data_IF_298845826197
#
_entry.id   IF_298845826197
#
_cell.length_a   1.000
_cell.length_b   1.000
_cell.length_c   1.000
_cell.angle_alpha   90.00
_cell.angle_beta   90.00
_cell.angle_gamma   90.00
#
_symmetry.space_group_name_H-M   'P 1'
#
loop_
_entity.id
_entity.type
_entity.pdbx_description
1 polymer ?
#
# COMPACT_ATOMS: atom_id res chain seq x y z
N UNK A 1 -3.75 3.06 -10.08
CA UNK A 1 -3.97 2.21 -9.83
C UNK A 1 -3.38 1.52 -9.05
N UNK A 2 -4.26 0.82 -8.77
CA UNK A 2 -3.88 -0.35 -7.41
C UNK A 2 -3.11 -1.52 -7.97
N UNK A 3 -2.25 -2.15 -7.12
CA UNK A 3 -1.31 -3.01 -7.36
C UNK A 3 -1.18 -4.38 -6.50
N UNK A 4 -1.87 -5.33 -6.42
CA UNK A 4 -1.22 -6.33 -4.94
C UNK A 4 0.35 -7.43 -5.48
N UNK A 5 0.81 -7.65 -4.61
CA UNK A 5 1.47 -8.80 -4.82
C UNK A 5 3.20 -8.49 -3.47
N UNK A 6 4.17 -9.13 -4.18
CA UNK A 6 5.00 -9.56 -3.09
C UNK A 6 6.06 -8.65 -3.33
N UNK A 7 7.04 -7.62 -1.96
CA UNK A 7 8.37 -7.34 -2.25
C UNK A 7 9.49 -8.17 -2.60
N UNK A 8 10.29 -7.68 -3.55
CA UNK A 8 11.10 -8.32 -4.16
C UNK A 8 12.58 -8.62 -3.50
N UNK A 9 12.20 -8.35 -2.12
CA UNK A 9 13.60 -9.09 -1.06
C UNK A 9 12.94 -9.57 0.12
N UNK A 10 11.94 -9.48 0.27
CA UNK A 10 10.96 -10.27 1.71
C UNK A 10 9.64 -11.29 1.35
N UNK A 11 9.34 -11.22 0.27
CA UNK A 11 8.23 -12.45 0.26
C UNK A 11 6.82 -11.14 1.07
N UNK A 12 6.92 -10.31 1.28
CA UNK A 12 5.98 -9.90 2.17
C UNK A 12 4.84 -8.97 0.99
N UNK A 13 3.50 -9.49 1.88
CA UNK A 13 2.34 -8.82 1.47
C UNK A 13 2.14 -7.38 1.33
N UNK A 14 2.03 -6.81 -0.60
CA UNK A 14 2.29 -5.55 -0.31
C UNK A 14 0.45 -5.19 -1.33
N UNK A 15 0.05 -4.17 -1.00
CA UNK A 15 -0.98 -2.86 -1.65
C UNK A 15 -0.35 -1.94 -2.37
N UNK A 16 -0.25 -1.73 -3.30
CA UNK A 16 0.43 -0.49 -3.75
C UNK A 16 -0.79 0.41 -4.27
N UNK A 17 -0.67 1.79 -4.20
CA UNK A 17 -1.26 2.36 -4.83
C UNK A 17 -0.25 3.36 -5.75
N UNK A 18 -0.56 3.12 -7.10
CA UNK A 18 0.25 4.86 -8.04
C UNK A 18 -1.27 5.32 -8.62
N UNK A 19 -0.57 6.72 -7.74
CA UNK A 19 -1.32 7.68 -7.82
C UNK A 19 0.12 8.88 -9.08
N UNK A 20 1.07 7.99 -9.35
CA UNK A 20 1.37 9.28 -10.45
C UNK A 20 1.15 9.64 -11.69
N UNK A 21 1.31 11.08 -11.51
CA UNK A 21 0.95 11.58 -13.01
C UNK A 21 2.22 11.78 -13.76
N UNK A 22 2.07 12.05 -15.20
CA UNK A 22 3.22 13.11 -15.92
C UNK A 22 4.14 13.90 -15.79
N UNK A 23 3.57 14.73 -14.26
CA UNK A 23 4.52 15.66 -13.82
C UNK A 23 5.43 15.21 -12.38
N UNK A 24 4.15 14.15 -11.54
CA UNK A 24 4.78 13.59 -10.09
C UNK A 24 5.11 12.05 -10.38
N UNK A 25 5.99 11.51 -10.69
CA UNK A 25 6.56 10.00 -11.15
C UNK A 25 6.27 9.73 -9.41
N UNK A 26 6.53 10.15 -8.19
CA UNK A 26 7.08 9.83 -6.67
C UNK A 26 5.43 9.67 -6.27
N UNK A 27 4.52 9.55 -6.40
CA UNK A 27 3.56 9.36 -6.01
C UNK A 27 2.86 8.03 -5.47
N UNK A 28 3.53 7.42 -5.24
CA UNK A 28 3.53 5.76 -4.80
C UNK A 28 3.58 5.45 -2.93
N UNK A 29 2.43 5.14 -3.08
CA UNK A 29 1.69 4.60 -1.54
C UNK A 29 2.05 2.74 -1.32
N UNK A 30 2.73 2.66 -0.19
CA UNK A 30 2.50 1.14 0.03
C UNK A 30 2.29 0.64 1.56
N UNK A 31 1.24 -0.31 1.09
CA UNK A 31 0.85 -0.73 2.93
C UNK A 31 1.65 -1.93 2.90
N UNK A 32 2.69 -2.52 3.74
CA UNK A 32 2.97 -3.71 3.55
C UNK A 32 2.95 -3.98 5.07
N UNK A 33 2.50 -5.84 4.83
CA UNK A 33 2.80 -6.50 6.08
C UNK A 33 4.22 -7.13 6.13
N UNK A 34 4.68 -7.04 7.12
CA UNK A 34 5.95 -7.28 7.65
C UNK A 34 5.46 -8.18 8.54
N UNK A 35 6.27 -9.87 8.18
CA UNK A 35 6.75 -10.58 9.55
C UNK A 35 7.75 -10.60 10.47
N UNK A 36 7.80 -10.60 11.77
CA UNK A 36 9.01 -10.26 12.46
C UNK A 36 9.76 -11.48 12.76
N UNK A 37 11.00 -11.08 13.00
CA UNK A 37 11.65 -12.79 13.34
C UNK A 37 11.12 -13.66 14.84
N UNK A 38 10.27 -12.50 15.54
CA UNK A 38 9.69 -13.14 16.71
C UNK A 38 8.10 -13.92 16.21
N UNK A 39 8.07 -13.83 14.92
CA UNK A 39 6.24 -14.34 14.48
C UNK A 39 5.53 -13.27 14.69
N UNK A 40 5.47 -12.02 14.83
CA UNK A 40 4.45 -11.16 15.23
C UNK A 40 4.08 -10.35 13.65
N UNK A 41 3.22 -9.88 13.67
CA UNK A 41 2.94 -8.76 12.00
C UNK A 41 2.86 -7.88 12.67
N UNK A 42 3.87 -7.37 12.18
CA UNK A 42 3.97 -5.77 11.66
C UNK A 42 3.08 -4.86 10.61
N UNK A 43 3.16 -3.43 10.44
CA UNK A 43 2.00 -3.05 9.27
C UNK A 43 2.72 -2.07 8.79
N UNK A 44 3.36 -1.71 8.04
CA UNK A 44 4.27 -0.59 7.72
C UNK A 44 3.07 0.43 6.14
N UNK A 45 3.85 1.62 6.63
CA UNK A 45 3.14 2.42 5.35
C UNK A 45 4.29 3.39 4.75
N UNK A 46 4.63 2.84 3.54
CA UNK A 46 5.74 3.68 2.94
C UNK A 46 5.73 4.52 1.88
N UNK A 47 5.83 5.69 1.55
CA UNK A 47 5.40 7.00 1.01
C UNK A 47 6.08 7.48 0.44
N UNK A 48 6.76 6.99 -1.23
CA UNK A 48 7.71 7.70 -1.97
C UNK A 48 8.00 8.97 -1.84
N UNK A 49 7.31 10.23 -1.24
CA UNK A 49 7.31 11.77 -1.48
C UNK A 49 8.92 11.65 -1.88
N UNK A 50 9.31 12.88 -2.29
CA UNK A 50 10.57 14.02 -2.65
C UNK A 50 10.61 14.53 -1.60
N UNK A 51 11.52 15.12 -0.97
CA UNK A 51 11.92 16.17 0.00
C UNK A 51 11.61 17.06 -0.64
N UNK A 52 10.50 17.79 -0.63
CA UNK A 52 10.92 19.34 -1.21
C UNK A 52 9.14 20.02 -1.59
N UNK A 53 8.79 20.65 -0.26
CA UNK A 53 8.28 21.92 0.01
C UNK A 53 6.92 22.49 -1.18
N UNK A 54 6.48 22.04 -1.91
CA UNK A 54 5.10 22.21 -2.12
C UNK A 54 4.38 21.25 -2.76
N UNK A 55 3.48 20.11 -1.93
CA UNK A 55 2.05 19.18 -2.16
C UNK A 55 1.14 19.44 -2.72
N UNK A 56 0.87 19.13 -3.86
CA UNK A 56 -0.21 18.92 -4.60
C UNK A 56 -1.25 17.93 -3.65
N UNK A 57 -2.52 17.99 -3.44
CA UNK A 57 -3.33 17.13 -3.32
C UNK A 57 -3.39 16.14 -3.96
N UNK A 58 -3.16 15.36 -3.56
CA UNK A 58 -3.39 14.05 -4.40
C UNK A 58 -4.96 13.58 -4.55
N UNK A 59 -4.93 13.44 -5.99
CA UNK A 59 -6.40 12.59 -6.34
C UNK A 59 -6.54 11.28 -6.76
N UNK A 60 -7.80 10.76 -6.71
CA UNK A 60 -7.97 9.30 -6.18
C UNK A 60 -9.57 9.27 -7.73
N UNK A 61 -9.46 8.25 -8.57
CA UNK A 61 -10.70 8.19 -8.80
C UNK A 61 -12.04 7.25 -8.44
N UNK A 62 -12.79 7.46 -8.20
CA UNK A 62 -14.00 6.71 -7.26
C UNK A 62 -13.44 5.54 -7.98
N UNK A 63 -13.43 5.10 -8.90
CA UNK A 63 -13.10 3.29 -9.26
C UNK A 63 -11.20 3.03 -8.38
N UNK A 64 -10.43 3.85 -8.49
CA UNK A 64 -9.85 3.60 -7.62
C UNK A 64 -10.30 3.38 -6.47
N UNK A 65 -10.53 4.32 -5.49
CA UNK A 65 -10.79 4.34 -4.18
C UNK A 65 -11.78 2.65 -3.92
N UNK A 66 -12.63 2.57 -4.95
CA UNK A 66 -13.68 1.70 -4.74
C UNK A 66 -12.25 -0.06 -4.45
N UNK A 67 -11.74 0.01 -5.62
CA UNK A 67 -10.72 -0.94 -5.89
C UNK A 67 -9.49 -1.29 -4.71
N UNK A 68 -9.37 0.31 -4.21
CA UNK A 68 -8.64 0.13 -2.42
C UNK A 68 -9.02 -0.72 -1.40
N UNK A 69 -10.64 -0.15 -1.41
CA UNK A 69 -10.99 -0.62 -0.09
C UNK A 69 -11.69 -2.25 -0.36
N UNK A 70 -11.77 -2.59 -1.75
CA UNK A 70 -11.81 -4.00 -1.74
C UNK A 70 -10.25 -5.24 -1.38
N UNK A 71 -9.38 -4.29 -1.78
CA UNK A 71 -8.08 -5.31 -1.21
C UNK A 71 -7.61 -5.01 0.09
N UNK A 72 -7.94 -4.22 0.49
CA UNK A 72 -7.70 -3.56 2.03
C UNK A 72 -8.93 -4.63 2.46
N UNK A 73 -10.06 -4.30 2.16
CA UNK A 73 -10.98 -5.67 2.97
C UNK A 73 -10.42 -7.01 2.98
N UNK A 74 -10.02 -7.51 1.71
CA UNK A 74 -9.61 -8.76 1.45
C UNK A 74 -8.30 -9.13 2.92
N UNK A 75 -7.65 -8.08 2.62
CA UNK A 75 -6.20 -8.34 3.93
C UNK A 75 -6.81 -8.75 5.43
N UNK A 76 -7.75 -7.38 5.62
CA UNK A 76 -8.14 -7.46 6.69
C UNK A 76 -8.82 -8.63 7.18
N UNK A 77 -9.69 -9.56 5.96
CA UNK A 77 -10.13 -10.51 6.28
C UNK A 77 -9.25 -11.81 6.21
N UNK A 78 -8.28 -11.84 5.82
CA UNK A 78 -6.74 -12.36 6.19
C UNK A 78 -6.23 -12.54 7.52
N UNK A 79 -6.31 -10.97 8.38
CA UNK A 79 -5.51 -11.05 9.30
C UNK A 79 -6.50 -11.60 10.80
N UNK A 80 -8.01 -11.35 10.39
CA UNK A 80 -8.82 -11.96 11.08
C UNK A 80 -8.56 -13.63 11.37
N UNK A 81 -8.86 -14.04 9.36
CA UNK A 81 -8.81 -15.37 9.90
C UNK A 81 -7.41 -16.39 10.91
N UNK A 82 -6.46 -15.49 10.82
CA UNK A 82 -5.08 -16.06 11.68
C UNK A 82 -5.38 -15.71 13.12
N UNK A 83 -6.69 -15.03 13.55
CA UNK A 83 -6.87 -14.86 14.95
C UNK A 83 -7.52 -15.40 15.66
N UNK A 84 -8.38 -16.24 14.79
CA UNK A 84 -9.66 -17.15 15.23
C UNK A 84 -9.26 -18.65 15.03
#
# INVERSE_FOLDING_TARGET
>A
MIRTGKTEHFDHDVIQIDLADSRHRNRVLNFIEWESVTGDFEYRINAQWTNAQYHPTMHMSEDDLIALANELNKWVAKIQSRRG
#
